data_IF_920627408706
#
_entry.id   IF_920627408706
#
_cell.length_a   1.000
_cell.length_b   1.000
_cell.length_c   1.000
_cell.angle_alpha   90.00
_cell.angle_beta   90.00
_cell.angle_gamma   90.00
#
_symmetry.space_group_name_H-M   'P 1'
#
loop_
_entity.id
_entity.type
_entity.pdbx_description
1 polymer ?
#
# COMPACT_ATOMS: atom_id res chain seq x y z
N UNK A 1 -5.45 16.70 12.66
CA UNK A 1 -5.66 16.57 11.13
C UNK A 1 -5.77 15.36 10.70
N UNK A 2 -6.44 15.30 9.53
CA UNK A 2 -6.82 13.68 8.77
C UNK A 2 -5.63 13.21 7.52
N UNK A 3 -5.71 12.03 7.46
CA UNK A 3 -4.80 11.99 6.24
C UNK A 3 -4.80 10.50 6.08
N UNK A 4 -5.12 10.71 4.80
CA UNK A 4 -5.52 8.90 3.87
C UNK A 4 -4.22 8.42 3.83
N UNK A 5 -4.22 6.97 3.64
CA UNK A 5 -2.92 6.27 3.27
C UNK A 5 -3.13 5.51 2.24
N UNK A 6 -2.06 5.80 1.41
CA UNK A 6 -2.59 4.28 0.12
C UNK A 6 -0.77 3.84 0.14
N UNK A 7 -0.83 2.92 -0.54
CA UNK A 7 0.70 1.95 -0.57
C UNK A 7 0.54 1.63 -2.34
N UNK A 8 1.79 2.17 -3.10
CA UNK A 8 1.98 0.87 -3.95
C UNK A 8 3.63 0.34 -4.36
N UNK A 9 3.43 -0.52 -4.57
CA UNK A 9 4.94 -1.02 -4.67
C UNK A 9 4.76 -2.13 -5.83
N UNK A 10 6.21 -1.62 -7.02
CA UNK A 10 5.80 -2.60 -7.90
C UNK A 10 7.52 -1.95 -8.54
N UNK A 11 8.52 -2.39 -9.31
CA UNK A 11 9.33 -1.94 -10.26
C UNK A 11 8.96 -2.03 -11.88
N UNK A 12 9.38 -0.76 -12.29
CA UNK A 12 9.03 -0.96 -13.57
C UNK A 12 10.47 -1.09 -14.49
N UNK A 13 10.25 -1.78 -15.56
CA UNK A 13 11.74 -2.52 -16.08
C UNK A 13 11.08 -2.24 -17.78
N UNK A 14 11.73 -1.00 -18.45
CA UNK A 14 11.46 -0.68 -19.69
C UNK A 14 11.82 -1.19 -20.78
N UNK A 15 12.55 -2.42 -20.14
CA UNK A 15 13.39 -3.64 -21.21
C UNK A 15 12.64 -4.93 -20.73
N UNK A 16 11.62 -5.27 -20.42
CA UNK A 16 10.78 -6.60 -19.67
C UNK A 16 9.60 -6.08 -20.95
N UNK A 17 9.96 -7.36 -21.30
CA UNK A 17 8.43 -7.38 -22.16
C UNK A 17 6.96 -7.62 -21.00
N UNK A 18 7.39 -8.34 -19.91
CA UNK A 18 6.16 -8.74 -19.24
C UNK A 18 5.33 -7.49 -18.31
N UNK A 19 4.37 -7.11 -18.76
CA UNK A 19 3.43 -6.36 -18.53
C UNK A 19 2.79 -6.59 -17.20
N UNK A 20 2.91 -6.38 -15.77
CA UNK A 20 2.51 -6.69 -14.44
C UNK A 20 0.97 -6.35 -14.59
N UNK A 21 0.03 -7.32 -14.55
CA UNK A 21 -1.47 -7.34 -14.75
C UNK A 21 -1.99 -7.36 -13.09
N UNK A 22 -3.51 -7.43 -12.83
CA UNK A 22 -4.22 -6.84 -11.79
C UNK A 22 -3.71 -8.12 -11.03
N UNK A 23 -3.80 -9.62 -11.51
CA UNK A 23 -3.56 -10.61 -10.91
C UNK A 23 -2.27 -10.76 -10.28
N UNK A 24 -0.85 -10.10 -10.71
CA UNK A 24 0.05 -9.78 -9.95
C UNK A 24 0.49 -9.34 -8.92
N UNK A 25 -0.70 -8.58 -8.36
CA UNK A 25 -0.97 -7.43 -6.90
C UNK A 25 -1.66 -8.55 -6.09
N UNK A 26 -0.94 -8.34 -4.95
CA UNK A 26 -1.45 -8.69 -3.61
C UNK A 26 -2.09 -7.45 -3.12
N UNK A 27 -3.45 -7.31 -2.96
CA UNK A 27 -4.36 -6.48 -2.86
C UNK A 27 -4.67 -6.45 -1.32
N UNK A 28 -4.72 -5.38 -0.46
CA UNK A 28 -4.68 -5.15 0.76
C UNK A 28 -5.58 -3.63 1.02
N UNK A 29 -7.06 -4.00 1.34
CA UNK A 29 -7.84 -3.09 1.28
C UNK A 29 -7.91 -2.44 2.81
N UNK A 30 -8.51 -1.28 2.99
CA UNK A 30 -8.67 -0.39 4.31
C UNK A 30 -9.13 -0.99 5.15
N UNK A 31 -10.39 -1.85 4.61
CA UNK A 31 -11.27 -2.87 5.85
C UNK A 31 -10.55 -3.83 6.16
N UNK A 32 -9.30 -4.33 5.94
CA UNK A 32 -8.64 -5.05 6.26
C UNK A 32 -8.25 -5.03 7.78
N UNK A 33 -8.30 -5.60 9.02
CA UNK A 33 -7.97 -5.65 10.29
C UNK A 33 -6.55 -5.29 10.61
N UNK A 34 -5.66 -5.63 9.44
CA UNK A 34 -4.24 -5.98 9.74
C UNK A 34 -3.53 -4.55 8.71
N UNK A 35 -4.26 -3.74 8.08
CA UNK A 35 -3.99 -3.09 7.32
C UNK A 35 -2.75 -2.05 8.16
N UNK A 36 -2.99 -1.31 8.94
CA UNK A 36 -2.07 -0.57 9.93
C UNK A 36 -0.74 -1.34 10.24
N UNK A 37 -0.57 -2.81 10.44
CA UNK A 37 0.45 -3.28 10.67
C UNK A 37 1.63 -3.35 9.89
N UNK A 38 1.70 -2.97 8.64
CA UNK A 38 2.32 -2.41 7.34
C UNK A 38 2.97 -0.97 7.78
N UNK A 39 2.41 -0.30 8.90
CA UNK A 39 2.81 0.88 8.52
C UNK A 39 2.97 1.26 10.22
N UNK A 40 4.29 0.31 10.86
CA UNK A 40 4.66 0.07 12.67
C UNK A 40 4.80 1.92 12.95
N UNK A 41 5.57 2.85 11.83
CA UNK A 41 6.17 4.17 12.31
C UNK A 41 4.73 5.09 12.46
N UNK A 42 3.87 4.88 12.10
CA UNK A 42 2.41 5.33 12.51
C UNK A 42 1.89 6.18 13.47
N UNK A 43 2.00 5.37 14.65
CA UNK A 43 1.69 5.67 16.16
C UNK A 43 2.68 6.98 16.64
N UNK A 44 3.57 7.27 15.95
CA UNK A 44 4.91 8.10 16.27
C UNK A 44 4.35 9.43 16.18
N UNK A 45 3.00 9.66 15.58
CA UNK A 45 2.93 11.13 15.37
C UNK A 45 1.32 11.11 15.55
N UNK A 46 1.56 12.21 16.63
CA UNK A 46 0.49 12.91 17.87
C UNK A 46 -0.16 13.61 16.93
N UNK A 47 -1.44 13.53 17.12
CA UNK A 47 -2.84 14.64 16.60
C UNK A 47 -3.38 13.89 15.10
N UNK A 48 -2.60 13.11 14.50
CA UNK A 48 -3.20 12.47 13.48
C UNK A 48 -4.08 11.37 13.30
N UNK A 49 -5.33 11.72 12.70
CA UNK A 49 -6.09 10.24 12.36
C UNK A 49 -5.95 10.05 10.98
N UNK A 50 -5.36 8.75 11.29
CA UNK A 50 -4.86 8.01 9.74
C UNK A 50 -6.21 7.23 9.28
N UNK A 51 -6.66 7.41 8.36
CA UNK A 51 -7.41 6.92 7.35
C UNK A 51 -7.29 5.62 6.43
N UNK A 52 -7.20 4.70 6.34
CA UNK A 52 -6.98 3.34 5.15
C UNK A 52 -7.54 3.53 4.30
N UNK A 53 -6.75 3.38 3.18
CA UNK A 53 -7.69 2.99 1.68
C UNK A 53 -7.20 1.72 1.41
N UNK A 54 -5.92 1.22 0.61
CA UNK A 54 -5.22 0.59 -0.15
C UNK A 54 -4.14 0.49 -0.21
N UNK A 55 -3.23 -0.91 -0.14
CA UNK A 55 -2.22 -0.93 -0.41
C UNK A 55 -2.06 -2.36 -1.69
N UNK A 56 -1.44 -1.94 -2.84
CA UNK A 56 -1.06 -2.97 -4.00
C UNK A 56 0.50 -2.93 -4.01
N UNK A 57 0.51 -4.24 -4.15
CA UNK A 57 2.17 -5.01 -3.94
C UNK A 57 1.94 -5.72 -5.04
N UNK A 58 3.08 -5.54 -6.25
CA UNK A 58 3.57 -6.43 -7.04
C UNK A 58 4.86 -7.10 -7.06
N UNK A 59 5.47 -8.27 -7.33
CA UNK A 59 6.97 -8.37 -7.21
C UNK A 59 7.65 -7.61 -8.53
N UNK A 60 8.98 -7.30 -8.19
CA UNK A 60 10.04 -6.76 -9.86
C UNK A 60 9.66 -7.86 -11.09
#
# INVERSE_FOLDING_TARGET
MKIAIAGIATECCTFSPWTNKYEDFRIVTGDDPNFFDMYPFMPKYEGIEWTATLVARATP
#
